data_IF_848027774417
#
_entry.id   IF_848027774417
#
_cell.length_a   1.000
_cell.length_b   1.000
_cell.length_c   1.000
_cell.angle_alpha   90.00
_cell.angle_beta   90.00
_cell.angle_gamma   90.00
#
_symmetry.space_group_name_H-M   'P 1'
#
loop_
_entity.id
_entity.type
_entity.pdbx_description
1 polymer ?
#
# COMPACT_ATOMS: atom_id res chain seq x y z
N UNK A 1 14.79 43.43 29.99
CA UNK A 1 14.52 42.22 30.77
C UNK A 1 14.95 40.74 30.94
N UNK A 2 15.27 40.09 31.79
CA UNK A 2 15.99 38.73 31.75
C UNK A 2 15.13 37.84 30.96
N UNK A 3 13.43 38.18 30.83
CA UNK A 3 13.44 36.68 29.97
C UNK A 3 13.06 37.67 28.10
N UNK A 4 14.27 38.53 27.76
CA UNK A 4 14.57 38.63 26.57
C UNK A 4 15.52 38.10 26.23
N UNK A 5 16.23 37.97 26.87
CA UNK A 5 17.81 37.54 26.99
C UNK A 5 17.36 35.40 26.80
N UNK A 6 16.76 35.29 27.31
CA UNK A 6 16.09 33.80 27.82
C UNK A 6 15.70 33.26 26.46
N UNK A 7 14.84 33.73 25.79
CA UNK A 7 14.27 33.82 24.18
C UNK A 7 15.12 33.90 23.16
N UNK A 8 16.40 34.68 23.19
CA UNK A 8 17.71 34.95 22.09
C UNK A 8 18.21 33.35 22.32
N UNK A 9 18.63 32.86 23.96
CA UNK A 9 19.34 31.81 23.82
C UNK A 9 18.72 30.43 23.63
N UNK A 10 16.98 30.43 23.60
CA UNK A 10 16.11 29.46 22.91
C UNK A 10 16.38 29.16 21.65
N UNK A 11 16.31 30.64 20.88
CA UNK A 11 16.43 30.78 19.15
C UNK A 11 17.71 29.88 19.17
N UNK A 12 18.99 30.24 19.85
CA UNK A 12 20.01 29.96 19.20
C UNK A 12 20.12 28.57 19.30
N UNK A 13 19.72 27.84 20.12
CA UNK A 13 19.51 26.20 20.75
C UNK A 13 18.87 25.44 19.70
N UNK A 14 17.97 26.65 19.32
CA UNK A 14 16.95 25.72 17.96
C UNK A 14 18.03 26.13 17.13
N UNK A 15 18.25 26.52 16.24
CA UNK A 15 19.20 26.83 15.04
C UNK A 15 20.30 25.70 15.24
N UNK A 16 21.26 26.32 16.25
CA UNK A 16 22.14 25.12 16.18
C UNK A 16 21.62 23.78 15.97
N UNK A 17 20.66 23.29 16.91
CA UNK A 17 19.94 21.84 16.77
C UNK A 17 19.36 21.13 15.34
N UNK A 18 18.52 22.54 14.81
CA UNK A 18 18.73 22.34 13.61
C UNK A 18 19.66 22.16 12.47
N UNK A 19 20.48 22.63 12.49
CA UNK A 19 21.63 22.75 11.86
C UNK A 19 22.86 21.39 12.27
N UNK A 20 22.68 20.57 13.12
CA UNK A 20 23.28 19.30 13.69
C UNK A 20 22.14 18.34 12.81
N UNK A 21 21.01 18.51 12.87
CA UNK A 21 20.15 17.65 12.00
C UNK A 21 20.08 18.06 10.47
N UNK A 22 20.11 18.82 10.13
CA UNK A 22 20.54 18.93 8.68
C UNK A 22 22.41 18.64 7.71
N UNK A 23 22.99 18.55 9.09
CA UNK A 23 24.07 18.02 8.64
C UNK A 23 25.03 16.70 9.02
N UNK A 24 24.10 15.60 9.67
CA UNK A 24 23.88 14.64 9.75
C UNK A 24 23.17 13.77 9.25
N UNK A 25 23.54 13.06 7.81
CA UNK A 25 22.82 11.53 7.53
C UNK A 25 22.82 10.64 8.55
N UNK A 26 22.35 10.33 9.49
CA UNK A 26 22.41 9.20 9.81
C UNK A 26 22.30 7.77 9.37
N UNK A 27 22.78 7.19 8.87
CA UNK A 27 22.75 5.68 7.61
C UNK A 27 22.55 4.48 8.97
N UNK A 28 21.06 4.05 9.36
CA UNK A 28 21.01 3.07 9.49
C UNK A 28 21.12 1.84 9.22
N UNK A 29 21.93 1.01 9.24
CA UNK A 29 22.09 -0.51 9.16
C UNK A 29 21.40 -0.96 9.50
N UNK A 30 20.16 -1.46 8.95
CA UNK A 30 19.09 -2.48 9.94
C UNK A 30 19.52 -4.25 8.86
N UNK A 31 20.73 -4.72 10.01
CA UNK A 31 21.04 -5.82 9.23
C UNK A 31 19.66 -7.01 9.27
N UNK A 32 19.39 -7.45 7.91
CA UNK A 32 18.08 -8.63 8.48
C UNK A 32 18.42 -9.70 8.38
N UNK A 33 17.70 -10.82 8.80
CA UNK A 33 17.60 -11.96 9.59
C UNK A 33 16.79 -13.03 8.40
N UNK A 34 17.16 -13.84 8.00
CA UNK A 34 16.40 -14.81 7.80
C UNK A 34 16.71 -16.62 8.92
N UNK A 35 15.59 -16.56 9.40
CA UNK A 35 15.55 -17.74 9.99
C UNK A 35 15.01 -19.12 8.99
N UNK A 36 15.72 -20.30 9.30
CA UNK A 36 15.69 -21.53 7.99
C UNK A 36 15.66 -22.29 8.63
N UNK A 37 14.88 -22.75 7.95
CA UNK A 37 14.55 -24.73 8.92
C UNK A 37 15.40 -25.66 8.40
N UNK A 38 15.33 -26.94 8.36
CA UNK A 38 16.48 -28.28 8.44
C UNK A 38 16.43 -28.20 7.01
N UNK A 39 15.00 -28.36 6.20
CA UNK A 39 14.53 -28.45 4.95
C UNK A 39 15.54 -27.47 4.04
N UNK A 40 15.92 -25.77 4.77
CA UNK A 40 16.93 -24.81 4.34
C UNK A 40 15.60 -23.60 3.72
N UNK A 41 14.18 -23.88 4.13
CA UNK A 41 13.29 -23.11 3.57
C UNK A 41 13.84 -21.51 4.66
N UNK A 42 13.39 -20.55 4.25
CA UNK A 42 13.02 -19.39 5.19
C UNK A 42 11.68 -19.46 5.78
N UNK A 43 11.82 -19.73 7.24
CA UNK A 43 10.49 -19.81 7.69
C UNK A 43 10.14 -18.25 8.45
N UNK A 44 11.52 -17.72 8.47
CA UNK A 44 10.77 -16.06 9.29
C UNK A 44 12.05 -15.50 8.60
N UNK A 45 11.83 -13.89 8.49
CA UNK A 45 12.57 -12.97 8.22
C UNK A 45 12.68 -12.35 9.68
N UNK A 46 13.33 -11.20 9.96
CA UNK A 46 14.07 -10.63 11.47
C UNK A 46 14.87 -9.53 11.58
N UNK A 47 14.61 -8.36 12.05
CA UNK A 47 15.78 -7.20 12.42
C UNK A 47 16.14 -7.25 13.62
N UNK A 48 16.40 -8.74 14.26
CA UNK A 48 16.25 -8.77 15.67
C UNK A 48 17.01 -10.48 15.62
N UNK A 49 18.62 -10.29 15.82
CA UNK A 49 19.82 -10.82 15.67
C UNK A 49 19.75 -12.22 16.95
N UNK A 50 18.58 -12.76 16.68
CA UNK A 50 17.93 -13.88 17.89
C UNK A 50 16.17 -14.44 17.21
N UNK A 51 16.52 -16.13 17.39
CA UNK A 51 15.63 -16.78 17.16
C UNK A 51 14.81 -16.81 18.37
N UNK A 52 13.43 -17.15 18.16
CA UNK A 52 12.63 -17.46 19.01
C UNK A 52 12.73 -19.29 19.51
N UNK A 53 12.80 -19.48 20.92
CA UNK A 53 13.00 -20.64 21.31
C UNK A 53 12.48 -22.17 20.50
N UNK A 54 11.33 -21.79 20.35
CA UNK A 54 10.57 -22.80 19.32
C UNK A 54 11.23 -23.15 18.05
N UNK A 55 11.62 -22.18 17.64
CA UNK A 55 12.88 -22.03 16.62
C UNK A 55 14.09 -22.91 16.41
N UNK A 56 14.92 -22.38 17.49
CA UNK A 56 15.42 -22.95 18.35
C UNK A 56 16.04 -25.02 18.34
N UNK A 57 14.30 -24.70 19.04
CA UNK A 57 14.30 -26.54 19.49
C UNK A 57 13.83 -26.89 17.92
N UNK A 58 12.86 -26.55 16.72
CA UNK A 58 13.43 -27.23 15.73
C UNK A 58 14.27 -27.10 15.31
N UNK A 59 15.33 -26.61 15.30
CA UNK A 59 16.58 -26.72 14.80
C UNK A 59 17.19 -25.87 13.50
N UNK A 60 16.25 -24.54 13.54
CA UNK A 60 16.43 -23.61 12.28
C UNK A 60 17.85 -23.12 12.83
N UNK A 61 18.10 -22.31 11.75
CA UNK A 61 19.29 -21.69 11.50
C UNK A 61 18.77 -20.21 11.48
N UNK A 62 20.16 -19.00 12.01
CA UNK A 62 19.47 -17.90 11.90
C UNK A 62 20.64 -17.56 10.84
N UNK A 63 20.44 -16.86 9.89
CA UNK A 63 21.47 -16.48 8.56
C UNK A 63 21.24 -14.78 8.05
N UNK A 64 21.91 -13.96 7.87
CA UNK A 64 21.81 -12.74 7.39
C UNK A 64 21.50 -12.89 6.27
N UNK A 65 20.80 -11.90 5.46
CA UNK A 65 20.34 -11.78 4.12
C UNK A 65 21.41 -11.66 3.47
N UNK A 66 22.38 -12.04 2.82
CA UNK A 66 23.58 -10.99 1.82
C UNK A 66 22.55 -10.95 0.38
N UNK A 67 22.58 -10.13 -0.79
CA UNK A 67 22.05 -9.71 -2.08
C UNK A 67 22.93 -10.94 -2.68
N UNK A 68 22.37 -12.04 -2.42
CA UNK A 68 22.68 -13.05 -4.09
C UNK A 68 22.43 -14.45 -2.79
N UNK A 69 21.15 -14.88 -3.70
CA UNK A 69 21.28 -16.28 -4.27
C UNK A 69 19.73 -16.90 -4.72
N UNK A 70 19.92 -17.17 -6.24
CA UNK A 70 18.20 -17.62 -6.67
C UNK A 70 17.64 -18.65 -6.42
N UNK A 71 16.45 -19.16 -6.16
CA UNK A 71 15.86 -20.79 -5.49
C UNK A 71 15.51 -21.23 -6.75
N UNK A 72 15.48 -22.42 -6.74
CA UNK A 72 15.12 -23.30 -8.17
C UNK A 72 13.64 -23.90 -7.66
N UNK A 73 12.98 -23.66 -8.95
CA UNK A 73 11.53 -23.57 -9.09
C UNK A 73 10.53 -25.05 -8.48
N UNK A 74 10.02 -25.23 -7.25
CA UNK A 74 9.11 -25.65 -7.18
C UNK A 74 7.78 -25.01 -7.31
N UNK A 75 6.73 -25.92 -7.80
CA UNK A 75 5.17 -25.00 -7.62
C UNK A 75 4.75 -25.63 -6.66
N UNK A 76 5.01 -24.64 -5.38
CA UNK A 76 4.21 -24.87 -4.05
C UNK A 76 3.37 -23.66 -3.90
N UNK A 77 2.14 -24.03 -3.87
CA UNK A 77 0.84 -23.53 -3.69
C UNK A 77 0.85 -22.70 -2.71
N UNK A 78 1.45 -22.95 -1.56
CA UNK A 78 1.45 -22.05 -0.39
C UNK A 78 2.17 -20.63 -0.58
N UNK A 79 2.94 -20.50 -2.18
CA UNK A 79 3.49 -19.17 -2.39
C UNK A 79 3.06 -18.93 -3.96
N UNK A 80 2.89 -17.17 -3.88
CA UNK A 80 2.33 -16.30 -5.14
C UNK A 80 3.88 -15.98 -5.76
N UNK A 81 3.47 -16.24 -7.25
CA UNK A 81 4.68 -15.38 -7.67
C UNK A 81 4.09 -15.20 -9.28
N UNK A 82 4.86 -13.78 -9.74
CA UNK A 82 4.47 -13.16 -10.93
C UNK A 82 5.88 -12.83 -11.30
N UNK A 83 5.50 -11.80 -11.73
CA UNK A 83 6.73 -11.15 -12.47
C UNK A 83 5.67 -9.32 -12.98
N UNK A 84 7.20 -8.38 -12.67
CA UNK A 84 7.03 -7.01 -12.71
C UNK A 84 7.75 -7.29 -14.18
N UNK A 85 7.05 -5.90 -15.47
CA UNK A 85 7.39 -5.85 -16.70
C UNK A 85 7.73 -5.04 -17.22
N UNK A 86 8.40 -4.08 -18.08
CA UNK A 86 7.93 -2.79 -18.60
C UNK A 86 6.78 -2.73 -20.13
N UNK A 87 6.31 -2.74 -19.67
CA UNK A 87 4.90 -2.19 -20.37
C UNK A 87 4.86 -1.36 -21.63
N UNK A 88 5.53 -1.31 -22.66
CA UNK A 88 5.97 -0.11 -23.50
C UNK A 88 4.51 0.26 -24.25
N UNK A 89 3.55 -0.49 -24.51
CA UNK A 89 2.77 -0.10 -25.23
C UNK A 89 1.21 -0.26 -24.34
N UNK A 90 1.59 -0.33 -22.98
CA UNK A 90 0.65 -0.28 -22.10
C UNK A 90 -0.27 -0.96 -22.27
N UNK A 91 -0.84 -1.81 -22.71
CA UNK A 91 -1.80 -3.01 -22.90
C UNK A 91 -1.70 -3.83 -21.74
N UNK A 92 -1.08 -3.93 -20.54
CA UNK A 92 -1.03 -4.83 -19.55
C UNK A 92 -1.03 -6.27 -19.48
N UNK A 93 -0.24 -6.82 -20.58
CA UNK A 93 0.18 -7.62 -21.15
C UNK A 93 2.14 -7.76 -21.51
N UNK A 94 2.42 -8.82 -20.58
CA UNK A 94 4.09 -8.77 -20.78
C UNK A 94 4.27 -9.10 -22.48
N UNK A 95 4.42 -8.61 -23.69
CA UNK A 95 4.70 -8.97 -24.75
C UNK A 95 6.33 -9.80 -24.95
N UNK A 96 6.76 -10.15 -25.76
CA UNK A 96 7.72 -10.82 -25.99
C UNK A 96 9.26 -9.75 -26.41
N UNK A 97 8.98 -8.57 -26.16
CA UNK A 97 10.13 -7.67 -26.08
C UNK A 97 9.50 -6.74 -25.00
N UNK A 98 9.18 -7.15 -24.31
CA UNK A 98 8.95 -6.71 -22.59
C UNK A 98 9.73 -7.01 -21.93
N UNK A 99 10.65 -6.52 -21.27
CA UNK A 99 11.72 -7.37 -20.47
C UNK A 99 10.77 -7.09 -18.78
N UNK A 100 11.53 -7.89 -17.70
CA UNK A 100 10.99 -7.49 -16.84
C UNK A 100 11.63 -6.89 -16.07
N UNK A 101 11.19 -6.37 -14.98
CA UNK A 101 12.01 -4.70 -14.38
C UNK A 101 12.26 -5.31 -13.06
N UNK A 102 13.98 -5.34 -13.11
CA UNK A 102 14.67 -5.79 -11.82
C UNK A 102 13.95 -4.69 -10.53
N UNK A 103 14.07 -5.08 -9.08
CA UNK A 103 14.52 -3.67 -7.91
C UNK A 103 13.32 -3.38 -7.69
N UNK A 104 11.79 -4.02 -8.21
CA UNK A 104 10.44 -3.59 -7.52
C UNK A 104 10.02 -3.95 -6.33
N UNK A 105 9.53 -2.99 -5.18
CA UNK A 105 8.98 -4.01 -4.27
C UNK A 105 7.92 -4.24 -4.74
N UNK A 106 7.41 -5.77 -4.34
CA UNK A 106 6.15 -6.66 -3.57
C UNK A 106 6.03 -7.01 -2.67
N UNK A 107 4.58 -6.80 -1.77
CA UNK A 107 4.00 -7.22 -0.80
C UNK A 107 2.69 -7.89 -0.85
N UNK A 108 2.29 -8.75 -0.07
CA UNK A 108 0.81 -9.54 0.51
C UNK A 108 0.28 -8.74 1.55
N UNK A 109 0.65 -6.94 2.28
CA UNK A 109 0.53 -6.85 3.18
C UNK A 109 1.15 -7.23 4.39
N UNK A 110 1.99 -8.38 4.60
CA UNK A 110 2.50 -9.24 5.73
C UNK A 110 4.05 -9.50 5.18
N UNK A 111 3.90 -9.62 4.30
CA UNK A 111 5.52 -9.56 4.08
C UNK A 111 5.95 -9.01 2.33
N UNK A 112 7.14 -8.35 2.32
CA UNK A 112 7.71 -8.05 1.59
C UNK A 112 9.11 -8.57 0.31
N UNK A 113 9.53 -8.56 -0.64
CA UNK A 113 10.19 -9.23 -1.76
C UNK A 113 10.20 -8.10 -2.65
N UNK A 114 11.61 -7.78 -3.55
CA UNK A 114 12.41 -7.38 -4.33
C UNK A 114 11.91 -7.96 -5.68
N UNK A 115 11.73 -7.54 -6.39
CA UNK A 115 11.72 -8.66 -7.94
C UNK A 115 13.37 -8.74 -8.52
N UNK A 116 13.56 -10.01 -9.07
CA UNK A 116 14.86 -10.38 -9.75
C UNK A 116 15.31 -9.61 -10.89
N UNK A 117 16.30 -9.85 -11.28
CA UNK A 117 16.82 -9.79 -12.90
C UNK A 117 16.49 -10.06 -13.74
N UNK A 118 15.58 -10.57 -13.83
CA UNK A 118 14.36 -11.13 -14.92
C UNK A 118 12.71 -10.23 -14.27
N UNK A 119 12.94 -9.15 -13.53
CA UNK A 119 11.70 -9.06 -13.15
C UNK A 119 10.91 -9.94 -11.98
N UNK A 120 11.23 -10.88 -12.07
CA UNK A 120 10.37 -12.39 -11.32
C UNK A 120 10.43 -11.84 -9.69
N UNK A 121 9.10 -12.32 -9.10
CA UNK A 121 9.12 -12.39 -7.60
C UNK A 121 8.35 -13.18 -6.73
N UNK A 122 8.49 -13.97 -5.75
CA UNK A 122 8.20 -15.18 -5.08
C UNK A 122 7.50 -14.10 -3.63
N UNK A 123 6.58 -14.61 -3.28
CA UNK A 123 5.88 -14.33 -1.98
C UNK A 123 5.22 -15.55 -1.43
N UNK A 124 5.12 -15.87 -0.28
CA UNK A 124 4.22 -16.42 0.55
C UNK A 124 3.10 -16.33 -0.30
N UNK A 125 1.59 -16.93 -0.33
CA UNK A 125 0.51 -16.98 -0.55
C UNK A 125 -0.89 -16.64 0.70
N UNK A 126 -0.03 -15.26 1.51
CA UNK A 126 -1.32 -15.07 2.98
C UNK A 126 -1.55 -13.71 2.59
N UNK A 127 -2.71 -13.76 3.33
CA UNK A 127 -3.16 -12.21 2.62
C UNK A 127 -4.36 -12.53 1.85
N UNK A 128 -5.14 -11.39 1.47
CA UNK A 128 -6.08 -10.81 0.32
C UNK A 128 -5.45 -10.57 -1.17
N UNK A 129 -3.70 -9.61 -1.10
CA UNK A 129 -3.76 -9.47 -2.05
C UNK A 129 -2.36 -8.88 -2.35
N UNK A 130 -1.75 -9.31 -3.52
CA UNK A 130 -0.16 -9.22 -4.01
C UNK A 130 -0.74 -7.12 -4.42
N UNK A 131 0.78 -6.66 -4.51
CA UNK A 131 0.55 -5.21 -4.58
C UNK A 131 2.00 -4.65 -4.70
N UNK A 132 2.46 -3.61 -5.64
CA UNK A 132 3.42 -3.02 -6.11
C UNK A 132 3.51 -1.81 -5.48
N UNK A 133 5.01 -1.74 -5.37
CA UNK A 133 5.12 -0.02 -5.33
C UNK A 133 6.13 0.70 -6.80
N UNK A 134 4.86 1.39 -7.54
CA UNK A 134 5.51 1.86 -9.09
C UNK A 134 6.82 3.27 -8.60
N UNK A 135 8.12 2.83 -9.37
CA UNK A 135 9.15 4.11 -8.55
C UNK A 135 8.88 5.43 -9.42
N UNK A 136 8.86 6.00 -9.07
CA UNK A 136 8.52 7.97 -9.28
C UNK A 136 9.00 8.19 -10.53
N UNK A 137 9.36 7.52 -11.67
CA UNK A 137 9.79 7.76 -13.43
C UNK A 137 8.66 6.52 -14.04
N UNK A 138 7.81 5.92 -12.98
CA UNK A 138 6.92 5.31 -13.79
C UNK A 138 5.36 5.24 -13.46
N UNK A 139 4.71 4.68 -14.60
CA UNK A 139 3.46 4.82 -13.95
C UNK A 139 2.65 3.19 -14.31
N UNK A 140 2.00 2.81 -13.38
CA UNK A 140 1.46 1.77 -13.54
C UNK A 140 0.08 1.46 -15.00
N UNK A 141 0.24 0.20 -15.01
CA UNK A 141 -0.04 0.14 -16.78
C UNK A 141 -1.91 -1.32 -16.27
N UNK A 142 -1.09 -1.75 -15.06
CA UNK A 142 -1.94 -2.54 -14.53
C UNK A 142 -2.73 -2.32 -13.18
N UNK A 143 -3.39 -2.82 -13.13
CA UNK A 143 -4.06 -1.74 -11.40
C UNK A 143 -2.60 -2.45 -10.31
N UNK A 144 -2.27 -1.65 -9.39
CA UNK A 144 -0.86 -1.56 -8.41
C UNK A 144 -1.50 -2.05 -7.70
N UNK A 145 -2.17 -2.90 -7.65
CA UNK A 145 -2.44 -4.34 -6.69
C UNK A 145 -3.42 -5.54 -7.23
N UNK A 146 -3.22 -6.66 -6.77
CA UNK A 146 -4.13 -7.79 -7.33
C UNK A 146 -4.28 -8.70 -6.49
N UNK A 147 -5.98 -9.13 -6.41
CA UNK A 147 -6.49 -10.45 -6.03
C UNK A 147 -5.70 -11.45 -5.66
N UNK A 148 -5.51 -12.31 -4.73
CA UNK A 148 -4.45 -13.24 -4.66
C UNK A 148 -5.49 -14.54 -5.56
N UNK A 149 -7.03 -14.43 -5.37
CA UNK A 149 -7.82 -15.51 -6.47
C UNK A 149 -7.43 -14.80 -7.83
N UNK A 150 -6.67 -13.98 -8.11
CA UNK A 150 -6.40 -13.89 -10.13
C UNK A 150 -5.50 -14.84 -10.98
N UNK A 151 -6.21 -15.30 -11.13
CA UNK A 151 -4.94 -16.23 -12.04
C UNK A 151 -3.65 -15.57 -12.89
N UNK A 152 -3.82 -13.89 -13.13
CA UNK A 152 -2.60 -12.90 -13.69
C UNK A 152 -2.00 -12.38 -12.97
N UNK A 153 -0.79 -12.67 -12.24
CA UNK A 153 -0.32 -12.02 -11.13
C UNK A 153 0.57 -10.86 -11.55
N UNK A 154 0.62 -10.55 -12.50
CA UNK A 154 1.91 -9.59 -13.10
C UNK A 154 1.70 -7.87 -12.89
N UNK A 155 2.52 -7.42 -12.85
CA UNK A 155 2.51 -5.95 -12.95
C UNK A 155 3.21 -5.49 -14.15
N UNK A 156 2.70 -4.66 -14.69
CA UNK A 156 3.12 -4.02 -16.39
C UNK A 156 3.41 -2.49 -15.49
N UNK A 157 4.89 -1.99 -15.37
CA UNK A 157 5.05 -0.19 -15.96
C UNK A 157 5.17 0.49 -16.97
N UNK A 158 5.06 1.35 -17.06
CA UNK A 158 5.54 2.14 -18.14
C UNK A 158 6.56 3.25 -17.84
N UNK A 159 7.47 3.28 -18.27
CA UNK A 159 8.60 4.33 -18.14
C UNK A 159 8.21 5.92 -18.56
N UNK A 160 8.22 7.11 -17.83
CA UNK A 160 7.39 7.96 -18.02
C UNK A 160 8.37 9.26 -17.29
N UNK A 161 9.00 9.49 -18.37
CA UNK A 161 10.17 10.77 -18.28
C UNK A 161 9.71 12.11 -17.62
N UNK A 162 8.43 12.72 -18.20
CA UNK A 162 7.61 13.35 -18.09
C UNK A 162 6.84 13.77 -16.61
N UNK A 163 7.18 12.73 -15.96
CA UNK A 163 6.93 12.88 -14.48
C UNK A 163 7.76 13.79 -13.33
N UNK A 164 7.45 14.88 -13.42
CA UNK A 164 7.91 15.63 -11.95
C UNK A 164 8.02 15.14 -10.84
N UNK A 165 8.73 14.08 -10.68
CA UNK A 165 9.14 13.42 -9.39
C UNK A 165 9.54 14.27 -7.78
N UNK A 166 9.86 15.91 -8.62
CA UNK A 166 10.94 16.33 -7.83
C UNK A 166 9.29 17.56 -6.57
N UNK A 167 8.34 17.63 -7.77
CA UNK A 167 7.17 18.75 -7.28
C UNK A 167 5.38 18.16 -7.48
N UNK A 168 5.12 17.93 -6.81
CA UNK A 168 3.75 17.50 -6.77
C UNK A 168 2.70 18.60 -6.21
N UNK A 169 1.32 18.45 -6.60
CA UNK A 169 -0.14 18.93 -5.83
C UNK A 169 -0.95 17.75 -5.39
N UNK A 170 -1.28 17.90 -4.35
CA UNK A 170 -2.36 16.72 -4.24
C UNK A 170 -3.36 17.55 -3.35
N UNK A 171 -4.85 16.76 -3.13
CA UNK A 171 -5.86 17.47 -2.22
C UNK A 171 -6.02 15.93 -0.89
N UNK A 172 -6.19 16.55 -0.13
CA UNK A 172 -6.79 15.64 0.95
C UNK A 172 -8.01 15.87 1.03
N UNK A 173 -8.89 14.79 1.37
CA UNK A 173 -10.68 14.80 1.70
C UNK A 173 -10.72 13.82 2.93
N UNK A 174 -11.49 14.29 3.33
CA UNK A 174 -11.81 13.48 4.96
C UNK A 174 -13.31 13.63 5.30
N UNK A 175 -13.81 12.08 6.00
CA UNK A 175 -14.90 12.34 6.61
C UNK A 175 -16.78 12.59 5.70
N UNK A 176 -16.12 12.34 4.19
CA UNK A 176 -16.94 12.73 2.88
C UNK A 176 -18.59 11.97 3.83
N UNK A 177 -18.46 11.00 4.43
CA UNK A 177 -19.57 10.37 5.23
C UNK A 177 -20.74 9.90 4.14
N UNK A 178 -20.52 9.88 3.05
CA UNK A 178 -21.83 9.25 1.91
C UNK A 178 -22.93 8.40 2.02
N UNK A 179 -24.16 8.62 1.39
CA UNK A 179 -25.32 8.22 2.43
C UNK A 179 -25.76 7.79 0.83
N UNK A 180 -27.33 7.69 0.93
CA UNK A 180 -28.21 7.87 -0.21
C UNK A 180 -29.55 9.48 -0.35
N UNK A 181 -29.02 10.34 0.35
CA UNK A 181 -29.14 11.37 0.78
C UNK A 181 -28.59 12.68 -0.79
N UNK A 182 -29.76 13.13 -1.47
CA UNK A 182 -29.79 13.15 -2.90
C UNK A 182 -29.09 14.67 -2.60
N UNK A 183 -29.65 15.42 -1.17
CA UNK A 183 -28.58 16.60 -0.86
C UNK A 183 -27.32 16.86 -0.63
N UNK A 184 -27.49 15.65 0.11
CA UNK A 184 -25.79 15.70 0.56
C UNK A 184 -25.07 15.12 -0.48
N UNK A 185 -25.28 14.16 -1.46
CA UNK A 185 -24.44 13.98 -2.67
C UNK A 185 -24.46 15.61 -3.50
N UNK A 186 -24.96 15.86 -3.54
CA UNK A 186 -24.75 17.39 -4.57
C UNK A 186 -23.82 18.18 -4.43
N UNK A 187 -23.24 18.23 -2.95
CA UNK A 187 -21.97 18.77 -2.32
C UNK A 187 -20.77 18.01 -2.21
N UNK A 188 -20.85 16.45 -2.08
CA UNK A 188 -19.53 15.61 -2.96
C UNK A 188 -19.00 16.25 -4.42
N UNK A 189 -20.18 16.05 -5.11
CA UNK A 189 -20.43 16.47 -7.00
C UNK A 189 -19.89 18.01 -7.08
N UNK A 190 -20.04 18.62 -6.34
CA UNK A 190 -19.50 19.69 -6.38
C UNK A 190 -18.16 20.06 -6.06
N UNK A 191 -17.34 19.02 -5.06
CA UNK A 191 -16.09 19.15 -4.30
C UNK A 191 -15.81 18.48 -5.55
N UNK A 192 -15.95 17.58 -6.32
CA UNK A 192 -15.29 16.91 -7.74
C UNK A 192 -15.21 18.02 -8.35
N UNK A 193 -16.36 18.52 -9.24
CA UNK A 193 -15.87 19.40 -9.79
C UNK A 193 -14.81 20.15 -9.64
N UNK A 194 -14.71 21.01 -8.53
CA UNK A 194 -13.64 21.47 -7.73
C UNK A 194 -12.35 21.27 -8.21
N UNK A 195 -12.35 19.87 -7.27
CA UNK A 195 -11.16 19.30 -7.46
C UNK A 195 -10.20 19.10 -8.37
N UNK A 196 -11.19 18.58 -10.32
CA UNK A 196 -10.79 18.38 -11.38
C UNK A 196 -10.52 19.77 -12.07
N UNK A 197 -11.22 20.98 -11.91
CA UNK A 197 -10.40 22.41 -11.33
C UNK A 197 -9.18 22.59 -11.71
N UNK A 198 -8.23 22.19 -9.80
CA UNK A 198 -7.77 22.67 -9.21
C UNK A 198 -6.73 21.48 -10.17
N UNK A 199 -6.75 20.43 -10.95
CA UNK A 199 -6.21 19.74 -11.44
C UNK A 199 -4.98 18.91 -10.49
N UNK A 200 -5.19 18.24 -9.00
CA UNK A 200 -3.81 17.83 -8.36
C UNK A 200 -3.26 16.71 -8.70
N UNK A 201 -1.98 15.89 -9.34
CA UNK A 201 -1.30 15.11 -9.07
C UNK A 201 -2.13 14.07 -8.61
N UNK A 202 -2.62 13.87 -7.63
CA UNK A 202 -3.42 12.83 -7.37
C UNK A 202 -4.24 13.16 -5.54
N UNK A 203 -5.25 12.67 -5.13
CA UNK A 203 -6.13 12.91 -4.08
C UNK A 203 -5.81 11.48 -3.14
N UNK A 204 -5.81 12.41 -1.87
CA UNK A 204 -5.83 11.18 -0.57
C UNK A 204 -7.24 11.89 0.20
N UNK A 205 -7.84 10.70 0.53
CA UNK A 205 -9.12 10.39 1.44
C UNK A 205 -8.58 9.70 2.57
N UNK A 206 -9.14 10.52 3.44
CA UNK A 206 -8.71 9.66 4.98
C UNK A 206 -9.52 9.28 5.60
N UNK A 207 -10.44 8.82 4.77
CA UNK A 207 -11.46 7.39 5.89
C UNK A 207 -12.36 7.99 6.31
N UNK A 208 -13.59 7.61 6.51
CA UNK A 208 -15.09 7.68 6.69
C UNK A 208 -15.60 8.04 5.59
N UNK A 209 -15.36 6.80 4.42
CA UNK A 209 -15.75 7.38 3.26
C UNK A 209 -17.66 7.48 3.23
N UNK A 210 -18.06 6.68 3.74
CA UNK A 210 -19.86 6.25 4.00
C UNK A 210 -19.84 6.54 5.37
N UNK A 211 -21.30 7.27 5.10
CA UNK A 211 -21.99 7.68 6.37
C UNK A 211 -22.00 6.74 7.88
N UNK A 212 -22.06 5.34 7.95
CA UNK A 212 -22.31 4.32 9.09
C UNK A 212 -22.38 3.26 8.80
N UNK A 213 -21.66 2.50 8.12
CA UNK A 213 -21.59 1.03 7.41
C UNK A 213 -20.78 0.62 8.68
N UNK A 214 -20.29 0.31 9.74
CA UNK A 214 -20.05 0.61 10.75
C UNK A 214 -21.32 -0.49 11.95
N UNK A 215 -22.75 0.55 11.26
CA UNK A 215 -23.27 0.36 12.02
C UNK A 215 -25.05 -0.37 11.71
N UNK A 216 -24.72 -0.61 10.29
CA UNK A 216 -25.86 -0.89 9.46
C UNK A 216 -25.44 -2.49 8.93
N UNK A 217 -26.73 -3.12 8.32
CA UNK A 217 -26.45 -4.45 7.59
C UNK A 217 -25.18 -4.21 6.06
N UNK A 218 -24.50 -5.20 5.91
CA UNK A 218 -23.45 -5.17 4.52
C UNK A 218 -24.57 -4.68 3.16
N UNK A 219 -25.71 -5.31 3.22
CA UNK A 219 -26.26 -4.87 1.57
C UNK A 219 -26.12 -3.20 2.16
N UNK A 220 -26.52 -2.08 2.84
CA UNK A 220 -26.69 -1.03 3.27
C UNK A 220 -25.04 -0.70 3.40
N UNK A 221 -24.04 -0.88 3.44
CA UNK A 221 -22.84 -0.49 3.62
C UNK A 221 -22.55 -0.27 1.77
N UNK A 222 -22.51 -1.58 1.11
CA UNK A 222 -22.77 -1.52 -0.50
C UNK A 222 -23.48 -0.39 -0.67
N UNK A 223 -24.57 -0.17 -0.91
CA UNK A 223 -25.10 0.88 -1.14
C UNK A 223 -24.54 2.34 -1.41
N UNK A 224 -23.88 2.46 -0.17
CA UNK A 224 -23.03 3.58 0.18
C UNK A 224 -21.52 3.48 -0.35
N UNK A 225 -21.26 2.42 -0.40
CA UNK A 225 -19.92 2.26 -1.10
C UNK A 225 -19.58 2.18 -3.05
N UNK A 226 -20.78 2.09 -2.90
CA UNK A 226 -21.46 2.04 -4.60
C UNK A 226 -21.68 3.46 -5.04
N UNK A 227 -21.90 4.42 -4.19
CA UNK A 227 -22.39 5.84 -4.30
C UNK A 227 -21.03 6.11 -4.20
N UNK A 228 -20.64 6.00 -3.29
CA UNK A 228 -19.13 6.94 -3.22
C UNK A 228 -18.53 6.24 -4.36
N UNK A 229 -18.01 5.31 -4.57
CA UNK A 229 -17.44 4.56 -5.88
C UNK A 229 -17.46 5.18 -7.28
N UNK A 230 -19.02 5.40 -7.30
CA UNK A 230 -19.43 6.16 -8.95
C UNK A 230 -19.22 7.75 -8.66
N UNK A 231 -19.01 8.47 -7.74
CA UNK A 231 -18.97 9.46 -7.54
C UNK A 231 -17.51 10.01 -7.29
N UNK A 232 -16.42 9.40 -6.80
CA UNK A 232 -15.15 9.62 -7.81
C UNK A 232 -14.62 9.01 -8.41
N UNK A 233 -15.29 7.95 -9.44
CA UNK A 233 -15.06 7.47 -10.85
C UNK A 233 -15.16 9.28 -12.02
N UNK A 234 -15.81 10.04 -11.22
CA UNK A 234 -15.37 11.28 -11.94
C UNK A 234 -14.48 12.04 -11.84
N UNK A 235 -13.53 11.83 -10.84
CA UNK A 235 -12.28 12.57 -10.47
C UNK A 235 -11.33 12.10 -11.94
N UNK A 236 -10.69 13.41 -12.35
CA UNK A 236 -9.79 12.69 -13.19
C UNK A 236 -8.52 12.55 -13.06
N UNK A 237 -7.77 12.34 -11.50
CA UNK A 237 -6.96 11.70 -11.23
C UNK A 237 -6.82 11.01 -10.04
N UNK A 238 -5.95 10.09 -9.77
CA UNK A 238 -5.99 9.06 -8.81
C UNK A 238 -6.33 9.69 -7.62
N UNK A 239 -7.25 8.38 -6.81
CA UNK A 239 -7.51 8.84 -5.51
C UNK A 239 -6.99 7.34 -4.66
N UNK A 240 -6.71 8.03 -3.86
CA UNK A 240 -5.81 6.73 -2.64
C UNK A 240 -6.94 6.97 -1.43
N UNK A 241 -7.42 6.16 -0.95
CA UNK A 241 -8.28 5.55 -0.21
C UNK A 241 -7.62 5.38 1.56
N UNK A 242 -7.65 5.67 2.11
CA UNK A 242 -7.78 4.94 3.83
C UNK A 242 -8.91 4.44 4.32
N UNK A 243 -9.10 3.49 5.40
CA UNK A 243 -10.22 3.29 6.26
C UNK A 243 -10.21 3.72 7.46
N UNK A 244 -11.85 4.97 7.37
CA UNK A 244 -11.83 5.34 8.67
C UNK A 244 -12.64 4.30 9.41
N UNK A 245 -13.64 4.98 10.62
CA UNK A 245 -14.08 3.92 11.54
C UNK A 245 -15.64 3.75 11.02
N UNK A 246 -16.01 4.62 9.91
CA UNK A 246 -17.26 4.78 9.34
C UNK A 246 -17.53 3.33 8.32
N UNK A 247 -16.01 3.33 7.62
CA UNK A 247 -16.19 2.20 6.61
C UNK A 247 -15.51 0.78 7.28
N UNK A 248 -15.62 0.27 8.37
CA UNK A 248 -15.74 -1.25 9.10
C UNK A 248 -17.16 -1.66 8.93
N UNK A 249 -17.32 -2.35 8.02
CA UNK A 249 -18.93 -2.91 8.02
C UNK A 249 -19.12 -3.77 8.74
N UNK A 250 -20.63 -3.08 9.63
CA UNK A 250 -21.33 -4.13 10.81
C UNK A 250 -20.42 -4.55 11.86
N UNK A 251 -19.61 -3.81 12.14
CA UNK A 251 -18.54 -4.05 13.30
C UNK A 251 -19.43 -3.81 15.23
N UNK A 252 -20.13 -2.34 14.73
CA UNK A 252 -20.99 -2.38 15.72
C UNK A 252 -22.54 -2.42 15.90
N UNK A 253 -23.44 -3.74 14.60
CA UNK A 253 -24.25 -3.90 14.49
C UNK A 253 -25.11 -5.25 15.45
N UNK A 254 -26.11 -4.76 15.32
CA UNK A 254 -26.88 -5.39 17.06
C UNK A 254 -27.14 -6.86 16.56
N UNK A 255 -27.01 -7.40 15.75
CA UNK A 255 -26.68 -8.82 15.22
C UNK A 255 -25.23 -9.33 15.27
N UNK A 256 -24.82 -10.36 15.27
CA UNK A 256 -23.32 -11.18 14.50
C UNK A 256 -23.66 -11.65 12.80
N UNK A 257 -22.78 -10.68 12.73
CA UNK A 257 -22.63 -10.74 11.27
C UNK A 257 -21.24 -11.24 10.65
N UNK A 258 -20.30 -11.83 12.19
CA UNK A 258 -18.87 -11.53 11.61
C UNK A 258 -18.39 -12.90 10.39
N UNK A 259 -19.64 -13.26 10.14
CA UNK A 259 -19.03 -14.55 8.56
C UNK A 259 -19.60 -14.38 7.40
N UNK A 260 -20.38 -12.86 7.43
CA UNK A 260 -20.82 -12.85 6.53
C UNK A 260 -19.64 -12.32 5.52
N UNK A 261 -20.08 -12.15 3.89
CA UNK A 261 -18.94 -11.44 3.24
C UNK A 261 -19.31 -10.19 3.32
N UNK A 262 -18.34 -9.43 3.20
CA UNK A 262 -18.21 -7.78 3.51
C UNK A 262 -18.06 -7.31 5.14
N UNK A 263 -18.56 -8.22 5.69
CA UNK A 263 -18.14 -7.56 7.06
C UNK A 263 -16.73 -7.51 7.44
N UNK A 264 -16.61 -6.08 8.56
CA UNK A 264 -15.24 -5.37 8.90
C UNK A 264 -15.03 -4.64 7.67
N UNK A 265 -13.30 -5.15 7.66
CA UNK A 265 -12.94 -4.54 6.13
C UNK A 265 -13.05 -4.88 4.97
N UNK A 266 -13.95 -5.92 4.97
CA UNK A 266 -14.24 -6.80 3.53
C UNK A 266 -14.88 -6.60 2.48
N UNK A 267 -15.96 -5.14 2.99
CA UNK A 267 -16.60 -4.25 1.84
C UNK A 267 -15.37 -3.59 1.34
N UNK A 268 -14.60 -2.98 2.35
CA UNK A 268 -13.70 -1.75 1.68
C UNK A 268 -12.54 -2.62 0.88
N UNK A 269 -12.39 -3.51 0.95
CA UNK A 269 -11.75 -4.59 -0.05
C UNK A 269 -11.78 -4.92 -1.30
N UNK A 270 -13.23 -4.82 -1.63
CA UNK A 270 -14.00 -5.44 -2.24
C UNK A 270 -13.78 -4.48 -3.43
N UNK A 271 -13.94 -2.87 -2.94
CA UNK A 271 -13.85 -1.95 -3.63
C UNK A 271 -12.83 -0.95 -3.73
N UNK A 272 -12.02 -1.15 -3.12
CA UNK A 272 -10.58 -0.55 -3.18
C UNK A 272 -9.15 -0.90 -2.85
N UNK A 273 -9.17 -2.46 -2.82
CA UNK A 273 -8.19 -3.38 -2.34
C UNK A 273 -7.38 -3.65 -0.83
N UNK A 274 -5.89 -3.08 -0.71
CA UNK A 274 -5.65 -3.60 -0.10
C UNK A 274 -5.65 -1.93 1.00
N UNK A 275 -5.52 -2.32 2.14
CA UNK A 275 -6.09 -1.06 3.23
C UNK A 275 -4.58 -0.59 3.85
N UNK A 276 -3.47 -1.29 2.83
CA UNK A 276 -1.81 -0.49 2.90
C UNK A 276 -1.45 -0.70 1.89
N UNK A 277 -0.82 0.73 1.88
CA UNK A 277 0.48 0.66 0.51
C UNK A 277 1.95 0.97 1.00
N UNK A 278 2.54 0.73 0.03
CA UNK A 278 4.21 0.41 0.25
C UNK A 278 4.22 1.74 -0.42
N UNK A 279 5.24 2.82 0.09
CA UNK A 279 6.06 3.96 -0.59
C UNK A 279 7.49 3.38 -0.35
N UNK A 280 7.90 3.84 -1.41
CA UNK A 280 9.27 4.21 -1.17
C UNK A 280 10.02 5.00 -1.23
#
# INVERSE_FOLDING_TARGET
>A
TPYFMRKVYLLILVVILSLVFLSTSLTVYATIYRIIDAEGNTIRVTTEPQMKKAEEEAGCILSPIQPAVVPLISQDISKVKGVVFEDHNSNGIQDIEEMGLPDILVSNGLTVTVTDETGSYLLPREGHFVFITAPSNYISTTPWYKNLLEDNLHFGLRFALDKDSKQFTFVQITDIHTDTIEEHRVFIEKAVDEINRIGPDFIVVTGDLVWKADETKISQAEEWFDIYSNLISNLDMPVFNTVGNHDVASVNYKKDISTEPGYNKGIYRDYFGPTTRLSN
#
